data_IF_245918446949
#
_entry.id   IF_245918446949
#
_cell.length_a   1.000
_cell.length_b   1.000
_cell.length_c   1.000
_cell.angle_alpha   90.00
_cell.angle_beta   90.00
_cell.angle_gamma   90.00
#
_symmetry.space_group_name_H-M   'P 1'
#
loop_
_entity.id
_entity.type
_entity.pdbx_description
1 polymer ?
#
# COMPACT_ATOMS: atom_id res chain seq x y z
N UNK A 1 4.43 -8.00 -14.07
CA UNK A 1 4.10 -7.61 -12.81
C UNK A 1 4.29 -6.75 -12.44
N UNK A 2 5.37 -5.76 -12.73
CA UNK A 2 5.80 -4.03 -12.24
C UNK A 2 4.41 -3.30 -12.48
N UNK A 3 3.71 -3.66 -14.01
CA UNK A 3 2.96 -2.86 -14.33
C UNK A 3 1.51 -3.00 -13.70
N UNK A 4 1.02 -4.20 -13.20
CA UNK A 4 -0.13 -4.33 -12.84
C UNK A 4 -0.12 -4.12 -10.92
N UNK A 5 0.99 -3.82 -10.42
CA UNK A 5 0.87 -2.97 -9.10
C UNK A 5 1.20 -1.51 -9.23
N UNK A 6 1.88 -1.05 -10.56
CA UNK A 6 1.89 0.51 -10.73
C UNK A 6 0.21 0.61 -11.08
N UNK A 7 -0.46 0.23 -11.89
CA UNK A 7 -1.55 0.60 -11.94
C UNK A 7 -2.89 0.36 -10.93
N UNK A 8 -2.47 -0.47 -10.13
CA UNK A 8 -3.51 -0.75 -8.63
C UNK A 8 -3.02 0.48 -7.07
N UNK A 9 -1.66 1.04 -7.79
CA UNK A 9 -1.22 1.97 -6.95
C UNK A 9 -1.77 3.22 -7.14
N UNK A 10 -1.80 3.30 -9.01
CA UNK A 10 -2.86 4.54 -9.38
C UNK A 10 -4.17 4.47 -9.03
N UNK A 11 -5.07 3.41 -9.26
CA UNK A 11 -6.15 3.18 -8.18
C UNK A 11 -6.40 3.25 -6.96
N UNK A 12 -5.47 3.51 -6.29
CA UNK A 12 -5.85 3.64 -4.46
C UNK A 12 -5.83 5.36 -4.22
N UNK A 13 -4.64 5.62 -4.95
CA UNK A 13 -4.42 7.34 -4.99
C UNK A 13 -5.99 7.70 -5.44
N UNK A 14 -6.98 7.49 -6.03
CA UNK A 14 -7.99 7.92 -6.69
C UNK A 14 -9.20 7.70 -5.56
N UNK A 15 -9.01 6.92 -4.56
CA UNK A 15 -10.56 6.55 -3.57
C UNK A 15 -10.11 7.70 -2.23
N UNK A 16 -11.77 7.57 -2.13
CA UNK A 16 -11.27 8.33 -0.79
C UNK A 16 -10.72 7.88 0.15
N UNK A 17 -9.99 9.11 1.57
CA UNK A 17 -9.57 8.51 2.23
C UNK A 17 -7.73 8.21 1.98
N UNK A 18 -7.37 8.36 1.04
CA UNK A 18 -6.14 7.84 1.15
C UNK A 18 -5.37 8.51 0.99
N UNK A 19 -4.14 7.88 2.25
CA UNK A 19 -2.96 9.26 2.24
C UNK A 19 -1.97 9.17 1.93
N UNK A 20 -1.59 7.85 1.14
CA UNK A 20 -0.70 7.60 0.62
C UNK A 20 -0.04 6.38 0.71
N UNK A 21 0.81 5.22 -0.10
CA UNK A 21 1.25 4.07 -0.15
C UNK A 21 2.91 4.45 -1.22
N UNK A 22 3.71 3.01 -0.69
CA UNK A 22 4.63 2.59 -0.90
C UNK A 22 5.19 0.90 -1.45
N UNK A 23 5.99 1.08 -3.06
CA UNK A 23 5.81 0.07 -3.61
C UNK A 23 7.31 -0.33 -2.73
N UNK A 24 7.29 -1.57 -2.35
CA UNK A 24 8.69 -2.30 -1.36
C UNK A 24 8.90 -3.23 -2.10
N UNK A 25 10.43 -3.36 -2.50
CA UNK A 25 10.78 -4.84 -2.90
C UNK A 25 11.39 -5.09 -1.32
N UNK A 26 11.74 -6.45 -1.11
CA UNK A 26 12.42 -7.18 0.05
C UNK A 26 14.08 -7.62 -0.81
N UNK A 27 14.89 -7.15 -0.52
CA UNK A 27 16.10 -7.88 -0.80
C UNK A 27 16.74 -9.13 -0.42
N UNK A 28 16.10 -9.67 0.34
CA UNK A 28 16.15 -10.94 1.19
C UNK A 28 15.03 -12.22 0.39
N UNK A 29 14.10 -11.47 -0.36
CA UNK A 29 13.64 -12.34 -0.81
C UNK A 29 13.16 -11.85 -2.21
N UNK A 30 14.03 -12.69 -2.96
CA UNK A 30 13.86 -11.85 -4.33
C UNK A 30 12.74 -12.12 -5.02
N UNK A 31 11.90 -11.07 -5.99
CA UNK A 31 10.76 -10.89 -6.59
C UNK A 31 9.73 -10.81 -5.85
N UNK A 32 9.22 -10.55 -4.36
CA UNK A 32 8.51 -10.66 -3.37
C UNK A 32 8.88 -9.13 -3.98
N UNK A 33 7.40 -8.57 -3.93
CA UNK A 33 6.69 -6.81 -4.10
C UNK A 33 5.87 -6.42 -3.29
N UNK A 34 5.78 -5.96 -2.32
CA UNK A 34 4.70 -5.03 -1.29
C UNK A 34 4.15 -3.65 -1.49
N UNK A 35 2.72 -3.24 -1.46
CA UNK A 35 2.25 -2.19 -1.20
C UNK A 35 1.78 -2.12 0.33
N UNK A 36 2.34 -1.00 0.56
CA UNK A 36 1.90 -0.46 1.94
C UNK A 36 1.52 0.83 1.40
N UNK A 37 0.00 0.85 2.14
CA UNK A 37 -1.02 1.98 2.02
C UNK A 37 -1.44 2.80 3.11
N UNK A 38 -1.96 3.66 3.42
CA UNK A 38 -2.12 4.65 4.91
C UNK A 38 -3.29 5.32 4.73
N UNK A 39 -4.19 5.31 5.17
CA UNK A 39 -5.93 5.73 5.05
C UNK A 39 -6.06 6.30 6.23
N UNK A 40 -7.03 6.85 6.11
CA UNK A 40 -7.77 8.14 7.29
C UNK A 40 -9.44 7.84 7.61
N UNK A 41 -9.83 6.91 6.59
CA UNK A 41 -11.06 5.87 6.59
C UNK A 41 -10.60 4.44 6.55
N UNK A 42 -10.95 3.31 6.89
CA UNK A 42 -11.68 2.34 6.33
C UNK A 42 -10.98 1.87 4.82
N UNK A 43 -10.11 1.43 4.62
CA UNK A 43 -9.76 1.03 3.46
C UNK A 43 -10.74 0.12 2.83
N UNK A 44 -10.92 0.42 1.30
CA UNK A 44 -12.17 0.32 0.16
C UNK A 44 -11.42 -1.21 0.22
N UNK A 45 -12.81 -2.09 -0.53
CA UNK A 45 -12.28 -3.21 -0.61
C UNK A 45 -12.11 -2.93 -2.22
N UNK A 46 -11.06 -3.72 -3.08
CA UNK A 46 -10.52 -3.17 -4.14
C UNK A 46 -10.01 -4.50 -4.77
N UNK A 47 -10.45 -4.97 -6.18
CA UNK A 47 -9.97 -5.64 -6.79
C UNK A 47 -8.51 -5.81 -6.95
N UNK A 48 -8.16 -7.23 -6.44
CA UNK A 48 -6.60 -7.02 -6.48
C UNK A 48 -6.02 -8.23 -7.93
N UNK A 49 -4.87 -7.75 -7.85
CA UNK A 49 -4.03 -8.41 -9.34
C UNK A 49 -4.06 -9.80 -9.41
N UNK A 50 -3.77 -10.14 -10.11
CA UNK A 50 -3.80 -11.70 -10.00
C UNK A 50 -2.59 -11.92 -9.06
N UNK A 51 -2.85 -13.39 -8.45
CA UNK A 51 -2.06 -13.65 -7.12
C UNK A 51 -1.79 -12.86 -6.22
N UNK A 52 -2.24 -11.63 -6.22
CA UNK A 52 -2.00 -10.71 -5.23
C UNK A 52 -2.89 -11.27 -4.16
N UNK A 53 -2.54 -10.78 -2.71
CA UNK A 53 -2.69 -10.74 -1.34
C UNK A 53 -3.13 -9.85 -0.71
N UNK A 54 -4.24 -9.12 0.10
CA UNK A 54 -4.23 -8.14 1.24
C UNK A 54 -4.33 -8.06 2.26
N UNK A 55 -3.96 -7.69 2.95
CA UNK A 55 -4.99 -7.87 4.96
C UNK A 55 -4.74 -6.43 5.17
N UNK A 56 -5.67 -6.04 6.19
CA UNK A 56 -5.89 -4.25 6.05
C UNK A 56 -5.59 -4.93 8.07
N UNK A 57 -4.88 -3.70 8.58
CA UNK A 57 -4.04 -3.80 9.78
C UNK A 57 -4.43 -2.06 10.59
N UNK A 58 -4.97 -2.03 12.13
CA UNK A 58 -5.01 -0.49 12.78
C UNK A 58 -3.22 -0.67 12.79
N UNK A 59 -2.92 0.74 13.21
CA UNK A 59 -1.87 0.87 13.94
C UNK A 59 -1.94 0.90 15.44
N UNK A 60 -1.90 0.24 16.21
CA UNK A 60 -2.13 0.49 17.92
C UNK A 60 -0.89 1.44 18.01
N UNK A 61 0.15 1.42 17.78
CA UNK A 61 1.38 2.10 18.50
C UNK A 61 2.16 2.75 17.42
N UNK A 62 2.64 3.89 16.93
CA UNK A 62 4.10 4.55 16.18
C UNK A 62 5.10 4.58 17.37
N UNK A 63 5.84 4.71 16.63
CA UNK A 63 7.30 5.33 17.25
C UNK A 63 8.55 5.91 16.03
N UNK A 64 8.80 7.20 16.26
CA UNK A 64 9.87 7.92 15.34
C UNK A 64 8.52 8.82 14.44
N UNK A 65 8.95 9.78 13.83
CA UNK A 65 8.63 10.58 13.22
C UNK A 65 8.55 9.98 11.61
N UNK A 66 7.23 10.01 10.94
CA UNK A 66 6.63 9.78 9.74
C UNK A 66 7.05 11.09 8.69
N UNK A 67 8.71 11.08 7.92
CA UNK A 67 8.54 12.30 7.24
C UNK A 67 7.32 12.19 6.76
N UNK A 68 6.50 13.34 6.74
CA UNK A 68 5.76 13.76 5.72
C UNK A 68 5.97 15.19 5.90
N UNK A 69 6.21 15.11 4.07
CA UNK A 69 6.37 16.15 3.40
C UNK A 69 5.31 16.68 3.20
N UNK A 70 5.26 18.17 4.05
CA UNK A 70 3.79 19.11 4.08
C UNK A 70 3.14 19.87 2.67
#
# INVERSE_FOLDING_TARGET
>A
MAAALVAHLDTLQAQPGFVGAELLTSPAQPGLVLIASRWTCPAPQLPLPAGAKSWVFEVQEARGAVSGEG
#
